data_IF_104481010114
#
_entry.id   IF_104481010114
#
_cell.length_a   1.000
_cell.length_b   1.000
_cell.length_c   1.000
_cell.angle_alpha   90.00
_cell.angle_beta   90.00
_cell.angle_gamma   90.00
#
_symmetry.space_group_name_H-M   'P 1'
#
loop_
_entity.id
_entity.type
_entity.pdbx_description
1 polymer ?
#
# COMPACT_ATOMS: atom_id res chain seq x y z
N UNK A 1 0.81 -20.39 12.74
CA UNK A 1 -0.25 -19.53 12.09
C UNK A 1 0.39 -17.56 12.52
N UNK A 2 0.15 -17.22 12.09
CA UNK A 2 0.90 -15.53 12.23
C UNK A 2 -0.68 -14.86 12.16
N UNK A 3 -1.64 -14.63 10.57
CA UNK A 3 -2.55 -14.34 10.39
C UNK A 3 -3.30 -14.86 9.21
N UNK A 4 -4.59 -14.29 9.47
CA UNK A 4 -5.83 -15.10 8.54
C UNK A 4 -6.05 -13.62 7.36
N UNK A 5 -6.31 -13.74 6.73
CA UNK A 5 -7.08 -13.00 5.79
C UNK A 5 -8.13 -13.33 5.25
N UNK A 6 -9.12 -12.99 5.56
CA UNK A 6 -10.76 -13.46 4.90
C UNK A 6 -11.06 -12.89 3.50
N UNK A 7 -11.39 -13.89 2.52
CA UNK A 7 -11.72 -13.06 1.61
C UNK A 7 -13.40 -13.49 1.04
N UNK A 8 -13.99 -13.10 -0.01
CA UNK A 8 -15.35 -13.44 -0.31
C UNK A 8 -15.19 -14.61 -1.20
N UNK A 9 -16.14 -15.37 -0.79
CA UNK A 9 -16.43 -16.99 -0.63
C UNK A 9 -17.78 -17.34 -1.99
N UNK A 10 -17.01 -18.18 -3.12
CA UNK A 10 -18.19 -18.34 -3.84
C UNK A 10 -19.40 -18.81 -3.46
N UNK A 11 -19.70 -19.19 -1.97
CA UNK A 11 -20.45 -19.79 -1.75
C UNK A 11 -21.49 -19.31 -0.64
N UNK A 12 -21.22 -17.65 -0.80
CA UNK A 12 -21.06 -16.71 0.17
C UNK A 12 -20.91 -16.46 1.52
N UNK A 13 -20.04 -17.83 2.12
CA UNK A 13 -19.49 -17.81 2.91
C UNK A 13 -18.07 -17.24 3.28
N UNK A 14 -17.48 -16.37 3.93
CA UNK A 14 -15.55 -15.51 3.54
C UNK A 14 -15.09 -16.97 3.98
N UNK A 15 -13.88 -16.75 3.19
CA UNK A 15 -12.56 -18.32 3.31
C UNK A 15 -11.99 -17.08 3.70
N UNK A 16 -10.98 -18.29 5.11
CA UNK A 16 -9.96 -17.43 5.56
C UNK A 16 -8.51 -18.60 4.88
N UNK A 17 -7.53 -17.27 4.98
CA UNK A 17 -6.02 -17.29 3.93
C UNK A 17 -5.55 -17.26 5.12
N UNK A 18 -5.03 -18.41 5.68
CA UNK A 18 -3.66 -18.78 6.31
C UNK A 18 -2.20 -18.46 6.09
N UNK A 19 -2.28 -17.31 6.83
CA UNK A 19 -0.68 -17.06 6.68
C UNK A 19 0.49 -17.54 7.66
N UNK A 20 1.34 -18.05 7.38
CA UNK A 20 2.58 -18.80 7.94
C UNK A 20 3.59 -17.04 7.64
N UNK A 21 4.59 -17.47 9.42
CA UNK A 21 5.37 -16.46 9.57
C UNK A 21 6.22 -16.06 7.96
N UNK A 22 6.50 -17.43 7.91
CA UNK A 22 7.28 -16.87 6.66
C UNK A 22 6.87 -16.93 5.16
N UNK A 23 5.54 -16.90 5.05
CA UNK A 23 4.80 -16.02 3.93
C UNK A 23 5.15 -14.83 3.96
N UNK A 24 4.84 -14.07 5.36
CA UNK A 24 4.78 -13.03 5.43
C UNK A 24 6.46 -12.46 5.50
N UNK A 25 7.34 -13.24 5.96
CA UNK A 25 9.03 -12.70 6.02
C UNK A 25 9.01 -12.54 4.15
N UNK A 26 8.71 -13.79 3.47
CA UNK A 26 8.99 -14.01 1.98
C UNK A 26 8.73 -12.94 1.65
N UNK A 27 7.00 -12.57 1.41
CA UNK A 27 6.38 -11.24 0.78
C UNK A 27 6.98 -9.73 1.05
N UNK A 28 7.25 -9.28 2.39
CA UNK A 28 7.66 -8.11 2.91
C UNK A 28 9.23 -8.29 1.79
N UNK A 29 9.94 -9.36 1.87
CA UNK A 29 11.29 -9.40 1.49
C UNK A 29 11.54 -9.26 -0.59
N UNK A 30 9.97 -10.05 -0.94
CA UNK A 30 9.96 -9.83 -2.37
C UNK A 30 9.80 -8.40 -2.53
N UNK A 31 8.96 -7.95 -2.25
CA UNK A 31 8.59 -6.73 -2.25
C UNK A 31 9.08 -5.16 -2.10
N UNK A 32 10.07 -5.29 -1.24
CA UNK A 32 10.60 -4.86 -1.16
C UNK A 32 11.79 -4.65 -1.76
N UNK A 33 12.25 -5.76 -2.31
CA UNK A 33 13.48 -6.27 -3.63
C UNK A 33 13.19 -5.27 -4.23
N UNK A 34 11.45 -5.67 -5.39
CA UNK A 34 11.46 -5.36 -6.82
C UNK A 34 11.12 -3.65 -6.92
N UNK A 35 10.55 -2.84 -5.40
CA UNK A 35 10.39 -1.68 -5.32
C UNK A 35 11.55 -0.77 -4.55
N UNK A 36 13.08 -1.49 -4.55
CA UNK A 36 14.49 -1.05 -4.04
C UNK A 36 13.87 0.31 -2.71
N UNK A 37 12.95 -0.49 -1.65
CA UNK A 37 12.85 0.01 -0.80
C UNK A 37 13.94 0.05 0.47
N UNK A 38 14.36 0.72 1.15
CA UNK A 38 15.22 1.32 1.52
C UNK A 38 14.87 2.12 3.35
N UNK A 39 15.77 1.81 4.08
CA UNK A 39 15.73 2.31 5.30
C UNK A 39 15.23 4.12 5.16
N UNK A 40 15.87 4.72 4.46
CA UNK A 40 15.23 6.01 4.10
C UNK A 40 13.88 6.24 3.52
N UNK A 41 12.90 5.07 3.20
CA UNK A 41 11.91 5.69 2.49
C UNK A 41 10.69 5.80 3.41
N UNK A 42 9.26 6.62 3.18
CA UNK A 42 8.45 6.66 3.84
C UNK A 42 7.03 5.90 3.40
N UNK A 43 6.44 4.96 3.36
CA UNK A 43 5.59 4.57 2.68
C UNK A 43 4.01 4.66 3.69
N UNK A 44 3.31 5.20 2.41
CA UNK A 44 2.05 5.07 3.04
C UNK A 44 1.01 3.87 2.49
N UNK A 45 0.16 3.25 4.16
CA UNK A 45 -0.56 2.19 3.88
C UNK A 45 -1.98 3.19 4.01
N UNK A 46 -2.28 3.51 2.85
CA UNK A 46 -3.77 4.21 2.82
C UNK A 46 -4.58 2.66 2.08
N UNK A 47 -4.36 1.56 2.60
CA UNK A 47 -4.84 0.36 1.92
C UNK A 47 -5.55 -0.82 3.52
N UNK A 48 -6.56 -0.87 3.63
CA UNK A 48 -7.23 -1.52 4.76
C UNK A 48 -5.96 -2.45 5.10
N UNK A 49 -5.77 -2.82 6.37
CA UNK A 49 -4.69 -3.76 6.75
C UNK A 49 -5.55 -5.07 6.82
N UNK A 50 -6.49 -5.23 6.31
CA UNK A 50 -7.75 -6.54 6.40
C UNK A 50 -7.56 -6.87 4.32
N UNK A 51 -6.81 -5.98 3.95
CA UNK A 51 -6.60 -6.23 2.69
C UNK A 51 -4.91 -6.72 2.44
N UNK A 52 -4.44 -7.89 1.86
CA UNK A 52 -3.03 -8.14 2.05
C UNK A 52 -1.98 -6.74 1.15
N UNK A 53 -2.47 -6.43 0.19
CA UNK A 53 -1.55 -5.23 -0.02
C UNK A 53 -1.59 -4.22 0.65
N UNK A 54 -2.61 -3.66 1.08
CA UNK A 54 -2.68 -2.97 2.89
C UNK A 54 -1.13 -3.75 3.79
N UNK A 55 -1.62 -4.60 4.01
CA UNK A 55 -0.47 -4.98 5.41
C UNK A 55 0.04 -5.07 4.83
N UNK A 56 0.76 -5.64 3.34
CA UNK A 56 1.73 -5.76 2.47
C UNK A 56 3.23 -4.31 3.06
N UNK A 57 1.88 -3.41 3.08
CA UNK A 57 3.58 -2.09 3.65
C UNK A 57 4.21 -2.38 4.54
N UNK A 58 3.36 -2.52 5.83
CA UNK A 58 3.93 -2.81 7.24
C UNK A 58 5.25 -3.71 7.05
N UNK A 59 4.85 -4.83 6.52
CA UNK A 59 5.83 -5.81 6.32
C UNK A 59 7.21 -5.70 5.45
N UNK A 60 6.19 -5.01 3.96
CA UNK A 60 8.03 -4.31 3.70
C UNK A 60 8.49 -3.39 4.15
N UNK A 61 8.01 -2.10 5.10
CA UNK A 61 8.30 -1.50 5.48
C UNK A 61 9.49 -2.11 6.66
N UNK A 62 9.37 -2.74 7.86
CA UNK A 62 9.73 -3.35 8.68
C UNK A 62 10.67 -3.93 8.00
N UNK A 63 10.79 -5.15 6.62
CA UNK A 63 11.97 -5.10 6.59
C UNK A 63 12.97 -4.66 5.98
N UNK A 64 12.80 -3.26 5.49
CA UNK A 64 13.72 -2.52 4.95
C UNK A 64 13.93 -1.43 5.65
N UNK A 65 13.36 -1.65 6.89
CA UNK A 65 14.25 -0.45 7.83
C UNK A 65 13.25 1.22 7.51
N UNK A 66 12.44 0.83 6.67
CA UNK A 66 11.59 2.07 6.30
C UNK A 66 10.16 2.81 7.21
N UNK A 67 10.42 3.58 7.52
CA UNK A 67 8.93 4.27 8.00
C UNK A 67 7.98 4.50 7.25
N UNK A 68 6.60 4.05 8.26
CA UNK A 68 5.56 3.77 7.41
C UNK A 68 4.39 4.46 7.85
N UNK A 69 3.43 5.09 7.07
CA UNK A 69 2.32 6.03 7.73
C UNK A 69 1.17 5.29 7.89
N UNK A 70 0.39 4.98 8.65
CA UNK A 70 -1.09 4.84 8.87
C UNK A 70 -1.82 5.74 8.41
N UNK A 71 -2.72 5.70 7.14
CA UNK A 71 -3.98 6.24 6.83
C UNK A 71 -5.14 5.73 6.59
N UNK A 72 -5.92 6.10 7.97
CA UNK A 72 -7.19 5.88 7.57
C UNK A 72 -7.81 7.39 7.38
N UNK A 73 -8.02 7.28 5.92
CA UNK A 73 -8.49 8.21 4.84
C UNK A 73 -10.47 8.04 4.96
N UNK A 74 -10.89 9.12 4.95
CA UNK A 74 -12.31 9.87 4.29
C UNK A 74 -12.60 9.87 3.46
N UNK A 75 -11.56 10.76 2.70
CA UNK A 75 -11.89 11.43 1.47
C UNK A 75 -10.08 11.10 0.45
N UNK A 76 -10.57 11.32 -0.74
CA UNK A 76 -9.00 10.87 -1.81
C UNK A 76 -7.84 12.14 -1.25
N UNK A 77 -8.45 13.41 -0.86
CA UNK A 77 -7.68 14.44 -0.52
C UNK A 77 -6.78 14.27 0.60
N UNK A 78 -7.37 13.56 1.58
CA UNK A 78 -6.41 13.56 2.67
C UNK A 78 -5.49 11.88 2.39
N UNK A 79 -5.35 11.58 1.45
CA UNK A 79 -4.19 10.65 1.06
C UNK A 79 -3.14 11.78 0.34
N UNK A 80 -3.49 12.79 -0.62
CA UNK A 80 -2.79 13.91 -0.92
C UNK A 80 -1.63 14.44 0.55
N UNK A 81 -2.88 14.93 1.56
CA UNK A 81 -2.14 15.55 2.57
C UNK A 81 -1.12 15.28 2.95
N UNK A 82 -1.87 13.65 3.61
CA UNK A 82 -0.59 13.10 3.78
C UNK A 82 0.78 12.81 3.24
N UNK A 83 0.74 12.26 1.93
CA UNK A 83 1.76 12.62 1.60
C UNK A 83 2.83 13.41 1.17
N UNK A 84 2.20 15.16 1.10
CA UNK A 84 2.80 16.00 1.41
C UNK A 84 3.27 16.21 2.37
N UNK A 85 2.66 16.01 3.77
CA UNK A 85 3.21 16.60 5.50
C UNK A 85 4.22 15.27 5.47
N UNK A 86 4.02 13.94 5.20
CA UNK A 86 4.65 13.09 5.59
C UNK A 86 6.05 12.62 4.94
N UNK A 87 5.81 12.96 3.94
CA UNK A 87 6.79 13.25 2.38
C UNK A 87 6.70 11.66 1.76
N UNK A 88 6.04 11.33 1.68
CA UNK A 88 5.84 9.86 1.02
C UNK A 88 6.77 9.23 -0.05
N UNK A 89 7.38 8.44 0.34
CA UNK A 89 8.18 7.96 -1.18
C UNK A 89 7.83 6.99 -1.81
N UNK A 90 6.87 6.29 -1.46
CA UNK A 90 6.09 5.07 -2.05
C UNK A 90 4.45 5.51 -1.81
N UNK A 91 3.92 4.76 -3.07
CA UNK A 91 2.28 4.41 -2.58
C UNK A 91 2.17 3.48 -3.59
N UNK A 92 1.22 2.64 -2.89
CA UNK A 92 0.42 1.41 -2.90
C UNK A 92 -0.69 1.65 -3.27
N UNK A 93 -1.32 1.54 -4.37
CA UNK A 93 -3.24 1.60 -4.50
C UNK A 93 -3.66 1.05 -5.13
N UNK A 94 -4.99 0.96 -5.30
CA UNK A 94 -5.71 0.51 -6.48
C UNK A 94 -6.72 1.27 -7.22
N UNK A 95 -6.84 0.56 -8.54
CA UNK A 95 -7.10 1.40 -9.93
C UNK A 95 -8.58 2.30 -9.39
N UNK A 96 -9.83 2.45 -8.65
CA UNK A 96 -10.53 3.31 -8.63
C UNK A 96 -9.99 4.20 -7.57
N UNK A 97 -8.75 3.92 -6.38
CA UNK A 97 -8.09 5.12 -5.55
C UNK A 97 -7.31 5.73 -7.07
N UNK A 98 -6.24 5.71 -7.58
CA UNK A 98 -5.68 5.85 -8.50
C UNK A 98 -6.64 7.32 -9.90
N UNK A 99 -7.88 6.54 -9.83
CA UNK A 99 -8.45 7.06 -10.70
C UNK A 99 -9.35 8.59 -10.24
N UNK A 100 -9.58 8.09 -8.55
CA UNK A 100 -9.84 9.62 -7.58
C UNK A 100 -8.78 10.69 -7.39
N UNK A 101 -7.76 10.28 -7.18
CA UNK A 101 -6.05 11.09 -7.07
C UNK A 101 -6.15 11.78 -8.12
N UNK A 102 -6.41 10.95 -9.76
CA UNK A 102 -6.31 11.74 -10.99
C UNK A 102 -6.85 12.89 -10.99
N UNK A 103 -8.12 13.21 -10.43
CA UNK A 103 -8.90 14.25 -10.78
C UNK A 103 -8.57 15.70 -9.61
N UNK A 104 -7.53 15.37 -8.60
CA UNK A 104 -7.56 16.20 -7.54
C UNK A 104 -6.12 16.87 -8.56
N UNK A 105 -5.75 18.45 -7.63
CA UNK A 105 -4.71 19.29 -7.79
C UNK A 105 -3.50 18.87 -6.74
N UNK A 106 -2.44 18.01 -7.53
CA UNK A 106 -1.15 17.62 -6.45
C UNK A 106 -0.30 18.64 -5.93
N UNK A 107 -0.30 18.97 -4.80
CA UNK A 107 0.88 19.66 -4.01
C UNK A 107 2.25 19.42 -5.15
N UNK A 108 3.00 20.44 -5.52
CA UNK A 108 4.17 20.26 -6.18
C UNK A 108 5.72 19.74 -5.44
N UNK A 109 5.04 19.61 -4.08
CA UNK A 109 6.07 18.76 -3.10
C UNK A 109 6.46 17.59 -3.10
N UNK A 110 5.18 17.38 -3.30
CA UNK A 110 5.23 15.68 -4.02
C UNK A 110 5.82 14.85 -4.67
N UNK A 111 5.83 15.63 -5.78
CA UNK A 111 7.00 15.39 -6.77
C UNK A 111 8.63 15.12 -6.29
N UNK A 112 8.78 16.12 -5.79
CA UNK A 112 10.34 16.26 -4.92
C UNK A 112 11.00 14.95 -4.42
N UNK A 113 9.86 14.22 -3.36
CA UNK A 113 9.92 12.75 -2.87
C UNK A 113 9.12 11.53 -3.32
N UNK A 114 8.30 11.60 -3.89
CA UNK A 114 7.78 10.89 -5.03
C UNK A 114 8.55 9.69 -5.47
N UNK A 115 9.04 8.24 -5.21
CA UNK A 115 9.74 7.47 -6.00
C UNK A 115 9.21 6.35 -6.94
N UNK A 116 7.82 6.02 -6.26
CA UNK A 116 7.33 5.22 -7.25
C UNK A 116 5.34 5.23 -6.68
N UNK A 117 4.86 4.55 -7.58
CA UNK A 117 3.42 3.88 -7.62
C UNK A 117 3.42 2.68 -7.72
N UNK A 118 3.03 2.20 -6.87
CA UNK A 118 2.61 0.21 -7.32
C UNK A 118 0.85 0.24 -7.23
N UNK A 119 0.43 -1.01 -7.69
CA UNK A 119 -0.63 -0.90 -8.34
C UNK A 119 -1.18 -2.50 -7.94
N UNK A 120 -2.38 -2.41 -7.03
CA UNK A 120 -2.90 -4.24 -7.35
C UNK A 120 -4.25 -4.19 -7.12
N UNK A 121 -4.99 -5.42 -6.91
CA UNK A 121 -6.17 -5.32 -7.24
C UNK A 121 -7.20 -5.63 -8.57
N UNK A 122 -6.97 -4.96 -9.16
CA UNK A 122 -7.62 -4.20 -10.64
C UNK A 122 -6.51 -4.00 -11.55
N UNK A 123 -7.59 -4.69 -12.81
CA UNK A 123 -6.38 -3.72 -14.23
C UNK A 123 -7.12 -2.62 -14.26
N UNK A 124 -5.50 -1.66 -14.60
CA UNK A 124 -5.37 -0.04 -14.71
C UNK A 124 -6.13 0.16 -16.15
N UNK A 125 -7.15 0.98 -16.26
CA UNK A 125 -7.94 1.47 -17.85
C UNK A 125 -6.41 1.69 -18.38
N UNK A 126 -6.31 2.09 -19.48
CA UNK A 126 -5.44 2.30 -20.77
C UNK A 126 -6.27 3.64 -21.04
N UNK A 127 -5.37 4.62 -21.25
CA UNK A 127 -5.64 6.19 -21.42
C UNK A 127 -6.30 5.89 -23.24
#
# INVERSE_FOLDING_TARGET
MTAILYTSGSTGRPKGVVLSHRNMVAGGKSVASYLDNRASDTLLAALPLSFDAGFSQLTTAFHSGARVVLLNYLLPKDVLKAMEREQVTGLTAVPPLYIQLTQLEWPAAIDQHLRYFANTGGRMPRA
#
